data_IF_458829371916
#
_entry.id   IF_458829371916
#
_cell.length_a   1.000
_cell.length_b   1.000
_cell.length_c   1.000
_cell.angle_alpha   90.00
_cell.angle_beta   90.00
_cell.angle_gamma   90.00
#
_symmetry.space_group_name_H-M   'P 1'
#
loop_
_entity.id
_entity.type
_entity.pdbx_description
1 polymer ?
#
# COMPACT_ATOMS: atom_id res chain seq x y z
N UNK A 1 -13.73 -5.87 21.04
CA UNK A 1 -12.41 -5.63 20.22
C UNK A 1 -12.14 -6.73 19.36
N UNK A 2 -12.10 -6.57 17.87
CA UNK A 2 -11.31 -7.71 17.11
C UNK A 2 -9.97 -8.53 17.84
N UNK A 3 -9.63 -9.54 17.74
CA UNK A 3 -8.39 -10.10 18.36
C UNK A 3 -7.78 -9.74 17.16
N UNK A 4 -6.31 -8.59 17.71
CA UNK A 4 -5.53 -8.46 16.86
C UNK A 4 -4.62 -9.37 16.28
N UNK A 5 -4.52 -10.84 17.38
CA UNK A 5 -3.90 -11.86 16.38
C UNK A 5 -4.51 -12.02 15.47
N UNK A 6 -5.38 -12.59 15.46
CA UNK A 6 -6.19 -13.02 14.41
C UNK A 6 -5.85 -11.94 12.92
N UNK A 7 -5.48 -10.76 13.15
CA UNK A 7 -6.02 -9.93 11.96
C UNK A 7 -4.54 -9.53 11.47
N UNK A 8 -3.47 -9.73 12.46
CA UNK A 8 -1.68 -9.68 11.64
C UNK A 8 -1.40 -10.68 11.35
N UNK A 9 -2.23 -12.03 11.82
CA UNK A 9 -1.22 -13.18 11.07
C UNK A 9 -2.40 -13.34 9.99
N UNK A 10 -2.89 -12.97 9.10
CA UNK A 10 -3.38 -12.83 8.16
C UNK A 10 -2.18 -11.93 7.14
N UNK A 11 -1.93 -11.25 7.56
CA UNK A 11 -1.04 -9.97 7.14
C UNK A 11 0.16 -10.82 7.08
N UNK A 12 0.77 -11.54 8.03
CA UNK A 12 1.91 -11.91 8.29
C UNK A 12 1.99 -13.01 7.25
N UNK A 13 0.64 -14.21 7.10
CA UNK A 13 0.88 -15.23 6.02
C UNK A 13 1.24 -14.51 4.52
N UNK A 14 0.60 -13.20 4.48
CA UNK A 14 0.56 -12.75 3.18
C UNK A 14 2.29 -12.61 2.11
N UNK A 15 2.93 -12.09 3.24
CA UNK A 15 4.59 -11.26 2.89
C UNK A 15 5.43 -12.27 3.86
N UNK A 16 5.65 -13.68 4.05
CA UNK A 16 6.53 -14.50 5.04
C UNK A 16 8.09 -14.28 4.60
N UNK A 17 8.23 -13.56 3.57
CA UNK A 17 9.73 -13.92 2.90
C UNK A 17 10.11 -12.20 3.12
N UNK A 18 9.40 -11.34 3.46
CA UNK A 18 9.30 -9.79 4.05
C UNK A 18 10.16 -9.57 4.99
N UNK A 19 11.68 -9.20 4.91
CA UNK A 19 12.28 -8.71 6.53
C UNK A 19 12.10 -7.39 6.29
N UNK A 20 11.31 -7.35 7.65
CA UNK A 20 10.38 -6.01 8.52
C UNK A 20 10.64 -5.17 8.76
N UNK A 21 12.10 -5.73 9.83
CA UNK A 21 13.41 -5.51 10.52
C UNK A 21 14.41 -4.73 9.33
N UNK A 22 14.47 -5.17 8.38
CA UNK A 22 15.78 -4.52 7.33
C UNK A 22 15.33 -2.86 6.94
N UNK A 23 13.78 -2.39 7.11
CA UNK A 23 13.15 -1.31 6.85
C UNK A 23 13.42 -0.27 7.49
N UNK A 24 14.01 0.68 7.02
CA UNK A 24 14.19 2.26 8.06
C UNK A 24 12.51 3.06 7.48
N UNK A 25 12.51 3.87 8.42
CA UNK A 25 11.91 5.40 8.70
C UNK A 25 12.24 5.93 8.08
N UNK A 26 11.33 6.51 6.86
CA UNK A 26 11.41 7.52 6.08
C UNK A 26 10.55 8.72 6.13
N UNK A 27 11.06 9.96 7.06
CA UNK A 27 9.90 11.25 7.25
C UNK A 27 9.64 11.47 6.17
N UNK A 28 8.39 11.86 6.07
CA UNK A 28 8.12 12.93 4.80
C UNK A 28 7.01 13.55 4.89
N UNK A 29 7.44 14.75 4.05
CA UNK A 29 6.33 15.83 4.32
C UNK A 29 4.72 15.55 4.42
N UNK A 30 4.13 16.48 5.19
CA UNK A 30 2.55 16.56 5.84
C UNK A 30 2.39 15.11 6.02
N UNK A 31 3.11 14.37 6.63
CA UNK A 31 3.07 13.10 7.80
C UNK A 31 1.91 12.86 8.02
N UNK A 32 1.16 14.15 8.57
CA UNK A 32 -0.06 14.06 9.44
C UNK A 32 -1.39 15.50 8.70
N UNK A 33 -2.10 14.87 8.82
CA UNK A 33 -3.00 16.09 7.79
C UNK A 33 -4.40 15.89 8.11
N UNK A 34 -4.69 17.42 8.58
CA UNK A 34 -6.40 17.40 8.44
C UNK A 34 -7.20 17.29 6.83
N UNK A 35 -8.10 16.39 7.53
CA UNK A 35 -9.16 16.37 6.16
C UNK A 35 -10.43 16.38 6.52
N UNK A 36 -11.21 17.44 5.61
CA UNK A 36 -12.53 17.54 6.10
C UNK A 36 -13.40 16.52 5.65
N UNK A 37 -14.37 15.56 5.72
CA UNK A 37 -15.26 15.07 6.00
C UNK A 37 -15.03 13.37 6.38
N UNK A 38 -15.96 12.72 6.30
CA UNK A 38 -16.14 11.23 7.15
C UNK A 38 -14.79 10.72 7.08
N UNK A 39 -14.58 9.68 8.06
CA UNK A 39 -13.54 8.98 7.75
C UNK A 39 -13.59 7.65 7.18
N UNK A 40 -14.96 7.68 7.12
CA UNK A 40 -15.46 6.69 6.54
C UNK A 40 -15.25 6.52 4.92
N UNK A 41 -15.33 7.88 4.27
CA UNK A 41 -15.41 8.23 2.90
C UNK A 41 -14.00 7.97 2.48
N UNK A 42 -13.13 8.06 3.04
CA UNK A 42 -11.48 7.91 3.31
C UNK A 42 -11.71 6.79 2.98
N UNK A 43 -11.69 5.79 3.81
CA UNK A 43 -12.04 4.01 4.39
C UNK A 43 -12.76 3.85 3.01
N UNK A 44 -13.79 4.03 2.67
CA UNK A 44 -14.52 3.37 0.81
C UNK A 44 -13.31 4.40 -0.25
N UNK A 45 -12.96 5.35 -0.14
CA UNK A 45 -12.07 5.16 -1.42
C UNK A 45 -10.61 4.61 -1.51
N UNK A 46 -10.16 4.24 0.03
CA UNK A 46 -9.31 3.12 -0.22
C UNK A 46 -9.62 1.97 -0.84
N UNK A 47 -11.20 1.43 -0.47
CA UNK A 47 -11.39 0.06 -0.72
C UNK A 47 -12.18 -0.13 -2.43
N UNK A 48 -11.89 1.04 -3.21
CA UNK A 48 -11.97 1.07 -4.84
C UNK A 48 -11.43 1.47 -5.51
N UNK A 49 -11.40 0.27 -6.13
CA UNK A 49 -10.73 0.68 -7.26
C UNK A 49 -10.57 1.03 -7.99
N UNK A 50 -11.98 1.62 -8.55
CA UNK A 50 -12.62 2.10 -9.83
C UNK A 50 -12.03 3.63 -9.98
N UNK A 51 -11.77 4.23 -9.16
CA UNK A 51 -10.95 5.84 -9.30
C UNK A 51 -9.45 5.84 -9.58
N UNK A 52 -8.86 4.27 -9.61
CA UNK A 52 -6.91 4.19 -9.83
C UNK A 52 -7.13 5.07 -11.35
N UNK A 53 -8.23 3.64 -12.08
CA UNK A 53 -7.73 4.63 -14.16
C UNK A 53 -8.68 6.10 -14.11
N UNK A 54 -8.66 6.56 -13.33
CA UNK A 54 -9.47 8.32 -13.39
C UNK A 54 -8.42 8.77 -12.80
N UNK A 55 -8.04 8.82 -11.40
CA UNK A 55 -7.27 9.99 -10.31
C UNK A 55 -5.87 9.25 -10.57
N UNK A 56 -5.48 7.88 -10.84
CA UNK A 56 -3.80 7.75 -10.68
C UNK A 56 -3.36 7.57 -12.08
N UNK A 57 -3.93 8.72 -12.78
CA UNK A 57 -3.64 8.55 -14.56
C UNK A 57 -2.04 8.50 -14.85
N UNK A 58 -1.92 7.63 -15.85
CA UNK A 58 -0.60 8.05 -16.78
C UNK A 58 -0.03 8.90 -17.34
N UNK A 59 0.86 9.55 -17.47
CA UNK A 59 2.42 8.76 -17.64
C UNK A 59 2.82 8.84 -16.39
N UNK A 60 3.66 7.34 -15.43
CA UNK A 60 4.17 7.29 -14.00
C UNK A 60 2.92 7.06 -13.19
N UNK A 61 1.23 7.21 -13.27
CA UNK A 61 0.56 6.95 -12.08
C UNK A 61 0.32 5.34 -11.87
N UNK A 62 -0.02 4.83 -10.66
CA UNK A 62 -0.73 3.46 -10.85
C UNK A 62 -1.48 2.63 -11.95
N UNK A 63 -2.15 3.54 -12.81
CA UNK A 63 -2.80 3.32 -13.62
C UNK A 63 -1.67 2.21 -14.76
N UNK A 64 -0.22 2.71 -14.53
CA UNK A 64 0.52 2.61 -15.31
C UNK A 64 1.51 1.21 -15.26
N UNK A 65 1.33 0.91 -13.67
CA UNK A 65 2.20 0.46 -13.23
C UNK A 65 1.51 -0.99 -12.57
N UNK A 66 0.04 -1.16 -12.79
CA UNK A 66 -0.22 -2.76 -12.03
C UNK A 66 -1.27 -2.50 -13.59
N UNK A 67 -1.86 -4.11 -13.51
CA UNK A 67 -2.70 -4.84 -14.95
C UNK A 67 -3.84 -4.57 -13.70
N UNK A 68 -4.89 -3.54 -14.03
CA UNK A 68 -5.96 -3.67 -13.33
C UNK A 68 -7.31 -4.75 -13.68
N UNK A 69 -6.85 -5.14 -15.07
CA UNK A 69 -7.68 -6.39 -15.04
C UNK A 69 -7.23 -7.49 -14.45
N UNK A 70 -6.59 -7.47 -13.24
CA UNK A 70 -5.94 -8.60 -12.24
C UNK A 70 -6.29 -8.26 -11.18
N UNK A 71 -6.86 -7.17 -10.35
CA UNK A 71 -7.17 -6.23 -9.53
C UNK A 71 -7.97 -7.09 -8.68
N UNK A 72 -7.69 -7.68 -7.59
CA UNK A 72 -8.42 -9.03 -6.30
C UNK A 72 -8.44 -8.61 -5.21
N UNK A 73 -9.77 -8.82 -4.60
CA UNK A 73 -9.89 -7.88 -3.15
C UNK A 73 -10.58 -9.32 -2.57
N UNK A 74 -9.79 -9.78 -1.05
CA UNK A 74 -10.06 -10.81 -0.81
C UNK A 74 -10.66 -10.29 0.64
N UNK A 75 -11.42 -10.93 1.19
CA UNK A 75 -12.24 -10.65 2.39
C UNK A 75 -11.71 -10.93 3.68
N UNK A 76 -11.74 -10.71 4.96
CA UNK A 76 -11.35 -11.43 5.96
C UNK A 76 -12.10 -10.64 7.04
N UNK A 77 -12.11 -11.03 8.02
CA UNK A 77 -12.85 -11.31 9.51
C UNK A 77 -11.60 -9.91 9.88
N UNK A 78 -12.70 -9.02 9.95
CA UNK A 78 -11.85 -7.46 10.10
C UNK A 78 -10.94 -7.13 9.74
N UNK A 79 -11.03 -7.57 8.39
CA UNK A 79 -9.71 -6.88 7.37
C UNK A 79 -10.09 -6.81 6.22
N UNK A 80 -9.52 -6.61 4.85
CA UNK A 80 -9.45 -6.83 3.28
C UNK A 80 -7.98 -6.88 2.46
N UNK A 81 -7.68 -7.65 1.84
CA UNK A 81 -6.87 -7.45 1.45
C UNK A 81 -6.81 -6.94 -0.36
N UNK A 82 -6.09 -6.01 -0.27
CA UNK A 82 -6.82 -5.73 -2.29
C UNK A 82 -5.05 -5.95 -2.80
N UNK A 83 -4.96 -6.64 -4.80
CA UNK A 83 -3.75 -6.60 -5.25
C UNK A 83 -4.05 -6.72 -6.42
N UNK A 84 -3.30 -6.64 -7.01
CA UNK A 84 -3.30 -6.64 -8.31
C UNK A 84 -1.53 -7.14 -8.97
N UNK A 85 -1.46 -8.17 -10.08
CA UNK A 85 -0.26 -7.67 -10.89
C UNK A 85 0.33 -7.00 -11.43
N UNK A 86 1.81 -7.06 -11.86
CA UNK A 86 2.41 -5.68 -12.04
C UNK A 86 2.99 -5.64 -13.69
N UNK A 87 2.06 -4.56 -14.46
CA UNK A 87 2.30 -4.63 -15.90
C UNK A 87 3.75 -4.71 -16.55
N UNK A 88 4.78 -4.62 -15.52
CA UNK A 88 6.37 -5.00 -15.68
C UNK A 88 6.34 -6.12 -14.35
N UNK A 89 6.71 -7.15 -14.56
CA UNK A 89 7.49 -8.39 -13.72
C UNK A 89 8.26 -7.99 -12.66
N UNK A 90 9.05 -6.63 -13.22
CA UNK A 90 10.48 -6.31 -12.39
C UNK A 90 9.71 -5.10 -11.07
N UNK A 91 8.78 -5.09 -11.64
CA UNK A 91 8.38 -3.95 -10.53
C UNK A 91 7.72 -4.79 -9.49
N UNK A 92 6.93 -6.06 -9.36
CA UNK A 92 6.19 -6.40 -8.19
C UNK A 92 7.23 -7.46 -7.71
N UNK A 93 6.67 -8.01 -6.90
CA UNK A 93 7.77 -9.06 -5.53
C UNK A 93 8.09 -9.89 -6.29
N UNK A 94 9.70 -10.47 -5.72
CA UNK A 94 10.36 -11.27 -5.81
C UNK A 94 9.37 -12.54 -5.01
N UNK A 95 9.54 -13.91 -6.14
CA UNK A 95 8.65 -14.60 -5.67
C UNK A 95 9.03 -15.44 -4.30
N UNK A 96 10.09 -15.17 -3.76
CA UNK A 96 10.25 -15.33 -2.49
C UNK A 96 9.67 -14.53 -1.20
N UNK A 97 9.49 -13.48 -1.68
CA UNK A 97 9.10 -12.30 -0.56
C UNK A 97 7.47 -12.20 -0.19
N UNK A 98 6.78 -12.93 -0.83
CA UNK A 98 5.17 -13.42 -0.70
C UNK A 98 4.74 -14.66 -1.03
N UNK A 99 3.88 -15.27 -0.20
CA UNK A 99 2.99 -16.42 -0.48
C UNK A 99 3.07 -17.12 -1.57
N UNK A 100 3.19 -18.36 -1.73
CA UNK A 100 3.17 -19.23 -2.93
C UNK A 100 1.71 -19.08 -3.93
N UNK A 101 0.94 -18.61 -3.13
CA UNK A 101 -0.73 -17.94 -3.85
C UNK A 101 -1.04 -17.21 -4.44
N UNK A 102 0.07 -16.28 -4.57
CA UNK A 102 0.49 -15.15 -5.51
C UNK A 102 1.33 -15.46 -6.83
N UNK A 103 1.34 -16.55 -6.62
CA UNK A 103 1.83 -16.79 -8.22
C UNK A 103 1.51 -17.62 -9.21
N UNK A 104 1.08 -17.11 -10.32
CA UNK A 104 0.01 -17.25 -11.61
C UNK A 104 0.78 -18.99 -11.79
N UNK A 105 -0.64 -19.74 -11.60
CA UNK A 105 -0.01 -20.80 -12.38
C UNK A 105 0.51 -21.16 -13.52
N UNK A 106 0.11 -20.12 -14.83
CA UNK A 106 0.10 -20.25 -16.13
C UNK A 106 1.29 -19.60 -16.54
N UNK A 107 1.90 -18.54 -15.61
CA UNK A 107 2.57 -17.24 -16.13
C UNK A 107 3.67 -17.50 -14.60
N UNK A 108 5.09 -17.87 -14.97
CA UNK A 108 5.95 -18.08 -13.50
C UNK A 108 6.75 -16.47 -13.86
N UNK A 109 6.56 -15.77 -13.91
CA UNK A 109 6.76 -14.08 -14.74
C UNK A 109 6.24 -13.16 -14.17
N UNK A 110 5.04 -13.44 -14.26
CA UNK A 110 4.08 -12.86 -13.43
C UNK A 110 3.93 -12.41 -11.79
N UNK A 111 4.03 -11.11 -11.27
CA UNK A 111 4.17 -10.74 -9.79
C UNK A 111 3.63 -9.62 -8.95
N UNK A 112 2.98 -9.97 -7.93
CA UNK A 112 2.20 -8.87 -7.33
C UNK A 112 3.04 -7.68 -7.35
N UNK A 113 2.06 -6.56 -8.01
CA UNK A 113 2.78 -5.09 -7.83
C UNK A 113 3.06 -4.61 -6.21
N UNK A 114 1.49 -5.07 -5.49
CA UNK A 114 1.09 -4.01 -4.16
C UNK A 114 0.64 -5.30 -3.41
N UNK A 115 0.72 -5.26 -2.34
CA UNK A 115 -0.80 -5.97 -1.08
C UNK A 115 -1.03 -4.69 -0.17
N UNK A 116 -2.18 -4.19 -0.48
CA UNK A 116 -3.01 -3.26 0.34
C UNK A 116 -3.87 -4.12 1.44
N UNK A 117 -3.48 -4.14 2.70
CA UNK A 117 -4.62 -4.42 3.41
C UNK A 117 -5.28 -3.09 3.97
N UNK A 118 -6.62 -3.32 4.23
CA UNK A 118 -7.35 -2.47 5.22
C UNK A 118 -7.64 -3.33 6.39
N UNK A 119 -7.33 -2.84 7.38
CA UNK A 119 -7.84 -3.34 8.63
C UNK A 119 -9.19 -2.57 9.73
N UNK A 120 -10.33 -3.02 10.09
CA UNK A 120 -11.21 -2.21 10.20
C UNK A 120 -10.83 -1.86 11.75
N UNK A 121 -10.84 -0.08 12.48
CA UNK A 121 -11.81 0.61 11.61
C UNK A 121 -10.54 1.58 10.30
N UNK A 122 -10.01 1.77 10.57
CA UNK A 122 -9.15 2.92 10.27
C UNK A 122 -7.66 3.03 9.68
N UNK A 123 -6.92 1.66 9.41
CA UNK A 123 -5.80 1.58 9.49
C UNK A 123 -5.79 0.93 7.73
N UNK A 124 -4.68 1.49 7.48
CA UNK A 124 -4.33 0.96 5.65
C UNK A 124 -2.64 0.27 5.86
N UNK A 125 -2.29 -0.68 5.20
CA UNK A 125 -1.06 -1.19 5.43
C UNK A 125 -0.38 -1.45 4.29
N UNK A 126 0.09 -0.71 3.07
CA UNK A 126 0.66 -1.03 1.96
C UNK A 126 1.99 -1.19 1.51
N UNK A 127 2.00 -2.60 1.24
CA UNK A 127 2.86 -2.94 1.01
C UNK A 127 3.48 -3.22 -0.33
N UNK A 128 4.58 -3.11 -0.42
CA UNK A 128 5.07 -2.57 -1.81
C UNK A 128 6.96 -3.68 -2.22
N UNK A 129 7.59 -3.91 -3.09
CA UNK A 129 8.75 -4.84 -3.10
C UNK A 129 9.67 -4.06 -2.40
N UNK A 130 9.81 -2.46 -2.20
CA UNK A 130 11.18 -1.88 -2.35
C UNK A 130 10.33 -0.68 -0.57
N UNK A 131 9.26 -0.79 0.07
CA UNK A 131 8.44 0.03 0.80
C UNK A 131 7.51 -0.73 1.77
N UNK A 132 7.06 -0.15 2.41
CA UNK A 132 6.30 -0.22 3.38
C UNK A 132 5.35 0.99 3.86
N UNK A 133 3.87 1.18 3.88
CA UNK A 133 3.57 2.22 4.17
C UNK A 133 2.28 2.12 4.98
N UNK A 134 2.34 2.86 6.20
CA UNK A 134 0.93 3.05 7.55
C UNK A 134 0.67 3.80 7.10
N UNK A 135 -1.28 4.13 7.33
CA UNK A 135 -1.77 4.85 7.01
C UNK A 135 -2.84 4.86 7.97
N UNK A 136 -3.17 6.11 9.33
CA UNK A 136 -3.93 5.70 10.60
C UNK A 136 -4.53 7.10 10.41
N UNK A 137 -6.26 6.87 10.32
CA UNK A 137 -7.18 7.95 10.70
C UNK A 137 -7.71 7.83 11.97
N UNK A 138 -7.42 8.94 12.05
CA UNK A 138 -7.85 9.39 13.52
C UNK A 138 -8.97 10.49 13.39
N UNK A 139 -10.22 9.96 14.22
CA UNK A 139 -11.39 10.82 14.30
C UNK A 139 -11.14 12.11 15.24
N UNK A 140 -11.30 13.65 14.31
CA UNK A 140 -10.40 14.84 15.20
C UNK A 140 -11.65 15.80 15.68
N UNK A 141 -12.32 15.66 15.00
CA UNK A 141 -13.39 16.92 15.73
C UNK A 141 -15.17 16.24 15.52
N UNK A 142 -15.58 16.79 16.43
CA UNK A 142 -17.96 16.34 15.93
C UNK A 142 -18.31 17.46 15.92
N UNK A 143 -18.59 18.57 14.83
CA UNK A 143 -18.93 19.43 14.63
C UNK A 143 -19.86 19.79 13.21
N UNK A 144 -20.35 20.68 13.01
CA UNK A 144 -22.05 20.49 12.85
C UNK A 144 -21.75 20.47 11.11
N UNK A 145 -21.41 20.10 10.66
CA UNK A 145 -20.64 20.11 8.88
C UNK A 145 -20.31 18.39 8.94
N UNK A 146 -20.24 17.52 9.61
CA UNK A 146 -19.75 15.94 9.54
C UNK A 146 -18.30 15.96 9.89
N UNK A 147 -18.16 14.92 10.89
CA UNK A 147 -16.96 14.68 11.51
C UNK A 147 -16.06 14.69 10.71
N UNK A 148 -15.06 15.53 10.95
CA UNK A 148 -13.42 15.62 10.48
C UNK A 148 -12.81 14.94 11.00
N UNK A 149 -11.18 14.30 9.95
CA UNK A 149 -10.39 12.80 9.80
C UNK A 149 -8.82 13.98 10.42
N UNK A 150 -8.09 13.51 11.01
CA UNK A 150 -6.51 13.79 10.64
C UNK A 150 -6.54 12.18 10.40
N UNK A 151 -5.52 12.17 8.87
CA UNK A 151 -4.81 10.93 8.23
C UNK A 151 -3.10 11.23 8.72
N UNK A 152 -2.97 10.05 9.08
CA UNK A 152 -1.00 10.12 9.29
C UNK A 152 -0.58 8.36 8.48
N UNK A 153 0.64 9.07 7.51
CA UNK A 153 1.04 8.30 6.64
C UNK A 153 2.61 8.17 6.53
N UNK A 154 2.63 7.12 7.51
CA UNK A 154 4.06 6.84 7.80
C UNK A 154 5.04 6.20 6.67
N UNK A 155 5.70 6.02 6.36
CA UNK A 155 6.63 5.69 5.14
C UNK A 155 8.02 4.89 5.80
N UNK A 156 8.34 3.67 5.13
CA UNK A 156 9.14 2.68 5.44
C UNK A 156 10.16 2.10 4.38
N UNK A 157 11.37 2.43 4.07
CA UNK A 157 11.85 1.90 2.53
C UNK A 157 13.34 0.76 2.86
N UNK A 158 13.39 -0.13 2.29
CA UNK A 158 14.49 -0.69 2.10
C UNK A 158 15.61 -0.30 2.12
N UNK A 159 17.22 -0.26 2.57
CA UNK A 159 18.50 0.19 2.39
C UNK A 159 18.68 0.15 1.02
N UNK A 160 18.97 1.53 0.56
CA UNK A 160 19.90 1.61 -0.83
C UNK A 160 20.70 0.81 -0.51
N UNK A 161 21.42 -0.51 -1.52
CA UNK A 161 22.53 -1.13 -1.41
C UNK A 161 23.69 -0.43 -2.41
N UNK A 162 23.62 1.09 -2.08
CA UNK A 162 24.57 1.71 -3.12
C UNK A 162 25.43 3.01 -2.08
N UNK A 163 27.12 2.08 -2.20
CA UNK A 163 28.29 3.02 -1.68
C UNK A 163 27.35 4.72 -2.72
N UNK A 164 27.11 5.75 -2.18
CA UNK A 164 27.49 7.15 -2.68
C UNK A 164 28.78 7.33 -3.59
N UNK A 165 28.64 6.97 -4.57
CA UNK A 165 29.73 8.11 -5.75
C UNK A 165 28.64 9.19 -6.09
N UNK A 166 28.87 10.15 -5.78
CA UNK A 166 28.67 11.24 -6.48
C UNK A 166 28.86 11.38 -7.88
N UNK A 167 27.61 11.59 -8.60
CA UNK A 167 28.03 11.77 -9.80
C UNK A 167 26.31 12.06 -10.59
N UNK A 168 25.83 13.49 -10.39
CA UNK A 168 24.56 14.07 -10.76
C UNK A 168 23.78 13.01 -12.31
N UNK A 169 23.02 12.96 -11.94
CA UNK A 169 21.44 13.34 -12.68
C UNK A 169 20.47 12.76 -11.52
N UNK A 170 19.61 14.01 -11.53
CA UNK A 170 18.15 13.89 -11.05
C UNK A 170 17.05 13.23 -11.61
N UNK A 171 16.84 12.04 -11.79
CA UNK A 171 15.23 11.35 -12.60
C UNK A 171 15.20 11.26 -11.33
N UNK A 172 13.85 12.25 -10.58
CA UNK A 172 13.12 11.82 -9.74
C UNK A 172 11.64 11.29 -10.39
N UNK A 173 11.62 10.11 -10.42
CA UNK A 173 10.53 9.24 -10.65
C UNK A 173 10.02 8.72 -8.93
N UNK A 174 9.30 9.74 -8.04
CA UNK A 174 8.37 9.45 -6.98
C UNK A 174 7.05 9.96 -7.72
N UNK A 175 6.64 7.99 -7.77
CA UNK A 175 5.14 7.91 -7.74
C UNK A 175 4.52 8.37 -6.82
N UNK A 176 3.44 9.85 -7.37
CA UNK A 176 2.77 10.03 -6.04
C UNK A 176 1.18 9.57 -6.32
N UNK A 177 0.97 8.69 -5.36
CA UNK A 177 0.16 7.91 -4.95
C UNK A 177 -0.88 8.73 -4.72
#
# INVERSE_FOLDING_TARGET
MAPFKKIIENVKESIPGIDLESFKYRPVADEVREVDGNWKQHAWNYMDNYHIRFVHKGPGGLADAIDLETYTTELHQYSALQWAYARRPKEGFAPEQVVTRFKDPNDGDKRVFALWWFIFPNTTLNFYPWAFLLTSICRCREDLIGPGFTGSNIHWTKRSSTKETRSGSTNKSTLRI
#
